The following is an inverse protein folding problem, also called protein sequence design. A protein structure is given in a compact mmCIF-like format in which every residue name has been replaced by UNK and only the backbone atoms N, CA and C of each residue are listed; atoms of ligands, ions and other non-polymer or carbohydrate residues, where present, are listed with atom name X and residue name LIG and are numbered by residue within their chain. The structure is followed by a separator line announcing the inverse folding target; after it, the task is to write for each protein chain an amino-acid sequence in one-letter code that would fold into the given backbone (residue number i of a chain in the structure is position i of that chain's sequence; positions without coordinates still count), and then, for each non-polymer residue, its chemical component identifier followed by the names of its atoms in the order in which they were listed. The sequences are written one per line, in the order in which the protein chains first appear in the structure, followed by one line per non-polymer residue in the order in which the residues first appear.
data_IF_383917453591
#
_entry.id   IF_383917453591
#
_cell.length_a   1.000
_cell.length_b   1.000
_cell.length_c   1.000
_cell.angle_alpha   90.00
_cell.angle_beta   90.00
_cell.angle_gamma   90.00
#
_symmetry.space_group_name_H-M   'P 1'
#
loop_
_entity.id
_entity.type
_entity.pdbx_description
1 polymer ?
#
# COMPACT_ATOMS: atom_id res chain seq x y z
N UNK A 1 -3.91 96.36 55.64
CA UNK A 1 -4.28 95.54 54.29
C UNK A 1 -5.08 94.23 54.71
N UNK A 2 -6.25 94.41 55.36
CA UNK A 2 -7.45 93.68 56.14
C UNK A 2 -6.98 92.44 55.48
N UNK A 3 -6.54 91.80 54.86
CA UNK A 3 -6.59 90.37 54.47
C UNK A 3 -5.31 89.57 55.35
N UNK A 4 -4.71 89.67 56.44
CA UNK A 4 -3.78 89.39 57.03
C UNK A 4 -3.96 89.68 58.63
N UNK A 5 -5.81 89.44 58.65
CA UNK A 5 -6.09 88.92 60.26
C UNK A 5 -6.29 87.86 60.47
N UNK A 6 -5.59 87.17 61.10
CA UNK A 6 -5.40 85.36 61.73
C UNK A 6 -6.99 85.29 62.18
N UNK A 7 -7.84 86.05 62.14
CA UNK A 7 -8.98 85.29 62.68
C UNK A 7 -9.71 85.03 61.37
N UNK A 8 -9.55 85.48 60.38
CA UNK A 8 -10.56 85.07 59.28
C UNK A 8 -9.69 83.50 58.60
N UNK A 9 -8.60 83.02 59.22
CA UNK A 9 -8.25 81.77 58.36
C UNK A 9 -8.61 80.69 58.92
N UNK A 10 -9.50 80.46 60.02
CA UNK A 10 -10.37 79.64 60.34
C UNK A 10 -11.56 78.84 59.54
N UNK A 11 -12.42 79.85 59.29
CA UNK A 11 -12.95 80.04 58.15
C UNK A 11 -12.91 79.36 56.93
N UNK A 12 -12.11 79.79 56.48
CA UNK A 12 -11.02 79.38 55.34
C UNK A 12 -10.77 77.98 55.35
N UNK A 13 -9.60 77.46 56.51
CA UNK A 13 -9.58 76.26 56.65
C UNK A 13 -10.45 75.09 56.68
N UNK A 14 -11.67 75.45 57.53
CA UNK A 14 -13.11 74.64 57.53
C UNK A 14 -13.57 74.44 56.27
N UNK A 15 -13.90 75.47 55.36
CA UNK A 15 -14.72 75.14 54.09
C UNK A 15 -13.27 74.46 52.86
N UNK A 16 -11.90 74.49 53.20
CA UNK A 16 -11.33 74.13 52.27
C UNK A 16 -11.09 72.47 53.06
N UNK A 17 -11.03 72.06 54.27
CA UNK A 17 -11.60 70.51 54.58
C UNK A 17 -12.35 70.26 54.18
N UNK A 18 -13.95 70.99 54.48
CA UNK A 18 -15.31 70.46 53.26
C UNK A 18 -15.24 70.27 52.09
N UNK A 19 -14.87 71.20 51.37
CA UNK A 19 -14.64 70.57 49.84
C UNK A 19 -13.69 69.76 49.44
N UNK A 20 -12.32 70.03 49.83
CA UNK A 20 -11.63 68.79 50.09
C UNK A 20 -11.87 67.70 50.12
N UNK A 21 -12.76 67.30 51.27
CA UNK A 21 -13.43 65.94 52.15
C UNK A 21 -14.55 65.50 50.82
N UNK A 22 -15.04 66.36 50.54
CA UNK A 22 -15.92 66.07 48.77
C UNK A 22 -15.67 65.70 48.05
N UNK A 23 -14.59 66.60 47.33
CA UNK A 23 -14.04 65.87 45.99
C UNK A 23 -13.34 64.74 46.41
N UNK A 24 -12.84 64.52 47.82
CA UNK A 24 -11.86 63.26 48.07
C UNK A 24 -13.32 62.08 48.11
N UNK A 25 -14.10 62.30 48.61
CA UNK A 25 -15.22 61.19 48.30
C UNK A 25 -15.92 60.76 47.00
N UNK A 26 -16.10 62.08 46.15
CA UNK A 26 -16.34 61.48 44.56
C UNK A 26 -15.27 60.92 44.18
N UNK A 27 -13.75 61.37 44.31
CA UNK A 27 -12.68 60.49 43.68
C UNK A 27 -12.81 59.04 44.07
N UNK A 28 -13.14 58.81 45.31
CA UNK A 28 -13.06 57.29 45.95
C UNK A 28 -14.12 56.62 45.43
N UNK A 29 -15.63 57.30 45.19
CA UNK A 29 -16.55 56.02 44.82
C UNK A 29 -16.85 56.12 43.30
N UNK A 30 -16.16 57.51 42.53
CA UNK A 30 -16.36 57.74 41.22
C UNK A 30 -15.10 57.66 39.96
N UNK A 31 -14.20 58.22 40.50
CA UNK A 31 -12.66 57.94 39.75
C UNK A 31 -12.03 56.70 39.74
N UNK A 32 -11.75 56.15 41.09
CA UNK A 32 -11.10 54.82 41.21
C UNK A 32 -11.92 53.89 40.85
N UNK A 33 -12.99 53.18 41.23
CA UNK A 33 -13.87 52.39 40.68
C UNK A 33 -13.68 52.53 38.67
N UNK A 34 -14.14 53.55 38.35
CA UNK A 34 -13.63 53.68 36.97
C UNK A 34 -12.14 52.85 36.34
N UNK A 35 -11.63 54.00 36.94
CA UNK A 35 -10.13 53.12 36.59
C UNK A 35 -9.54 51.61 36.95
N UNK A 36 -9.95 50.89 38.09
CA UNK A 36 -10.14 49.90 38.71
C UNK A 36 -10.72 49.10 37.55
N UNK A 37 -12.21 49.17 36.74
CA UNK A 37 -12.61 48.48 36.08
C UNK A 37 -11.94 48.26 34.29
N UNK A 38 -11.24 49.45 34.06
CA UNK A 38 -11.28 49.39 32.46
C UNK A 38 -9.64 48.50 33.33
N UNK A 39 -8.61 48.75 34.06
CA UNK A 39 -7.81 47.93 33.72
C UNK A 39 -8.19 45.73 34.12
N UNK A 40 -9.22 46.33 34.76
CA UNK A 40 -9.65 44.64 34.74
C UNK A 40 -10.25 44.55 33.68
N UNK A 41 -10.89 45.07 32.75
CA UNK A 41 -11.51 44.56 31.61
C UNK A 41 -10.41 44.38 30.50
N UNK A 42 -9.22 45.03 30.58
CA UNK A 42 -8.62 44.94 29.55
C UNK A 42 -7.62 43.74 30.43
N UNK A 43 -7.15 43.26 31.40
CA UNK A 43 -6.32 41.92 32.37
C UNK A 43 -7.50 40.89 31.62
N UNK A 44 -8.72 40.94 31.74
CA UNK A 44 -9.52 40.07 31.50
C UNK A 44 -9.81 39.55 29.77
N UNK A 45 -9.72 40.51 29.12
CA UNK A 45 -9.41 40.52 27.30
C UNK A 45 -8.27 39.58 27.27
N UNK A 46 -7.17 40.36 27.89
CA UNK A 46 -6.13 39.56 27.68
C UNK A 46 -5.91 38.16 28.10
N UNK A 47 -6.42 37.97 29.18
CA UNK A 47 -6.56 36.58 29.59
C UNK A 47 -6.96 35.89 28.98
N UNK A 48 -8.13 36.46 28.53
CA UNK A 48 -9.15 35.57 27.33
C UNK A 48 -8.91 35.32 26.46
N UNK A 49 -7.83 36.02 25.24
CA UNK A 49 -7.24 36.23 24.22
C UNK A 49 -5.80 34.78 24.21
N UNK A 50 -5.13 35.30 25.51
CA UNK A 50 -4.34 34.18 25.77
C UNK A 50 -4.66 32.35 25.94
N UNK A 51 -5.70 32.13 26.82
CA UNK A 51 -6.22 31.36 26.79
C UNK A 51 -6.95 30.54 25.49
N UNK A 52 -7.56 31.58 25.10
CA UNK A 52 -8.03 31.17 23.56
C UNK A 52 -7.24 30.66 22.13
N UNK A 53 -6.01 31.61 22.64
CA UNK A 53 -4.60 31.42 21.95
C UNK A 53 -3.66 29.98 22.18
N UNK A 54 -3.89 29.76 23.56
CA UNK A 54 -3.31 28.25 23.79
C UNK A 54 -4.18 26.91 23.73
N UNK A 55 -5.18 27.31 23.54
CA UNK A 55 -6.75 26.00 23.14
C UNK A 55 -6.45 25.93 21.78
N UNK A 56 -6.49 27.06 20.82
CA UNK A 56 -6.51 26.92 19.27
C UNK A 56 -4.66 26.15 19.24
N UNK A 57 -4.13 26.39 20.15
CA UNK A 57 -2.83 25.69 19.86
C UNK A 57 -2.63 24.39 19.68
N UNK A 58 -2.98 24.10 21.41
CA UNK A 58 -3.05 22.65 21.60
C UNK A 58 -3.98 22.24 20.62
N UNK A 59 -5.33 22.31 20.30
CA UNK A 59 -6.07 21.62 19.27
C UNK A 59 -5.38 21.53 17.80
N UNK A 60 -4.80 22.49 17.79
CA UNK A 60 -3.68 22.54 16.31
C UNK A 60 -2.29 21.19 16.30
N UNK A 61 -1.86 21.47 17.63
CA UNK A 61 -0.63 20.45 17.69
C UNK A 61 -1.40 18.86 18.12
N UNK A 62 -2.50 18.53 18.42
CA UNK A 62 -3.09 17.39 18.37
C UNK A 62 -3.60 16.87 16.88
N UNK A 63 -4.09 18.06 16.34
CA UNK A 63 -4.62 17.47 15.11
C UNK A 63 -3.83 17.57 14.20
N UNK A 64 -2.29 17.99 14.43
CA UNK A 64 -0.78 17.44 13.50
C UNK A 64 -0.58 16.38 14.25
N UNK A 65 -0.82 15.98 14.98
CA UNK A 65 -0.54 14.64 16.02
C UNK A 65 -1.19 13.03 14.56
N UNK A 66 -1.89 13.69 15.39
CA UNK A 66 -3.13 12.71 14.34
C UNK A 66 -3.54 12.33 13.32
N UNK A 67 -3.05 13.84 12.28
CA UNK A 67 -2.57 13.20 11.02
C UNK A 67 -1.44 12.87 10.76
N UNK A 68 -0.43 13.04 11.60
CA UNK A 68 1.15 12.41 10.91
C UNK A 68 0.57 10.66 11.71
N UNK A 69 0.18 10.63 12.58
CA UNK A 69 -0.01 8.86 12.99
C UNK A 69 -0.79 8.28 11.83
N UNK A 70 -1.72 9.21 11.32
CA UNK A 70 -2.89 8.51 10.68
C UNK A 70 -2.41 8.49 9.02
N UNK A 71 -1.24 8.85 8.74
CA UNK A 71 -0.05 9.08 7.76
C UNK A 71 0.55 8.11 7.48
N UNK A 72 1.26 7.57 8.70
CA UNK A 72 2.31 6.22 9.03
C UNK A 72 1.68 5.71 8.97
N UNK A 73 0.01 5.62 9.54
CA UNK A 73 -0.45 4.25 9.98
C UNK A 73 -0.70 3.65 8.27
N UNK A 74 -1.38 4.44 7.33
CA UNK A 74 -1.40 4.60 6.16
C UNK A 74 -0.65 3.70 4.75
N UNK A 75 0.78 4.76 5.45
CA UNK A 75 1.97 4.10 4.77
C UNK A 75 2.08 2.48 5.08
N UNK A 76 2.29 2.17 6.57
CA UNK A 76 2.53 1.01 6.57
C UNK A 76 1.58 -0.21 6.22
N UNK A 77 0.22 -0.05 6.15
CA UNK A 77 -0.69 -0.56 5.38
C UNK A 77 -0.45 -0.93 4.04
N UNK A 78 -0.45 0.21 3.42
CA UNK A 78 -0.22 0.45 1.97
C UNK A 78 1.20 -0.97 1.98
N UNK A 79 2.07 -0.66 2.75
CA UNK A 79 3.49 -1.34 2.25
C UNK A 79 3.00 -2.80 2.41
N UNK A 80 2.02 -3.12 3.55
CA UNK A 80 1.81 -4.66 4.00
C UNK A 80 1.03 -5.09 3.40
N UNK A 81 -0.17 -4.63 2.35
CA UNK A 81 -0.92 -4.77 1.41
C UNK A 81 -0.04 -5.11 0.01
N UNK A 82 1.09 -4.60 -0.36
CA UNK A 82 1.80 -4.89 -1.61
C UNK A 82 2.80 -6.24 -1.14
N UNK A 83 3.11 -6.33 0.10
CA UNK A 83 4.09 -7.35 0.35
C UNK A 83 2.97 -8.64 0.19
N UNK A 84 1.86 -8.13 0.83
CA UNK A 84 0.90 -9.53 0.72
C UNK A 84 0.41 -9.80 -0.80
N UNK A 85 0.56 -8.81 -1.30
CA UNK A 85 0.27 -8.65 -2.67
C UNK A 85 1.32 -9.46 -3.46
N UNK A 86 2.63 -9.51 -3.26
CA UNK A 86 3.36 -9.68 -3.92
C UNK A 86 3.70 -11.48 -3.33
N UNK A 87 3.79 -11.43 -1.88
CA UNK A 87 3.37 -12.97 -1.10
C UNK A 87 2.57 -14.16 -2.10
N UNK A 88 1.73 -13.29 -2.35
CA UNK A 88 0.17 -14.31 -3.00
C UNK A 88 0.76 -14.49 -4.49
N UNK A 89 0.68 -13.43 -5.25
CA UNK A 89 0.84 -13.68 -6.44
C UNK A 89 2.23 -14.53 -6.85
N UNK A 90 3.24 -14.64 -6.09
CA UNK A 90 4.22 -15.53 -6.17
C UNK A 90 4.24 -16.95 -5.96
N UNK A 91 3.38 -17.33 -4.77
CA UNK A 91 2.54 -18.46 -4.80
C UNK A 91 1.89 -18.81 -5.93
N UNK A 92 0.82 -18.24 -6.75
CA UNK A 92 0.02 -18.26 -7.19
C UNK A 92 0.76 -18.54 -8.94
N UNK A 93 2.01 -17.87 -8.97
CA UNK A 93 2.93 -18.20 -9.95
C UNK A 93 3.83 -19.62 -9.92
N UNK A 94 3.76 -19.70 -8.74
CA UNK A 94 4.63 -20.91 -8.89
C UNK A 94 3.70 -22.12 -8.56
N UNK A 95 2.87 -22.09 -8.17
CA UNK A 95 1.61 -23.23 -8.22
C UNK A 95 1.08 -23.56 -9.87
N UNK A 96 1.19 -22.41 -10.88
CA UNK A 96 0.76 -22.29 -12.58
C UNK A 96 1.70 -22.51 -13.10
N UNK A 97 3.01 -22.41 -12.82
CA UNK A 97 3.91 -23.23 -13.40
C UNK A 97 4.49 -24.49 -13.23
N UNK A 98 3.89 -25.22 -11.70
CA UNK A 98 4.09 -26.44 -11.54
C UNK A 98 2.95 -27.21 -12.22
N UNK A 99 2.15 -26.90 -12.26
CA UNK A 99 0.77 -27.16 -13.19
C UNK A 99 0.62 -27.41 -14.47
N UNK A 100 1.60 -26.14 -15.28
CA UNK A 100 2.09 -26.23 -16.42
C UNK A 100 3.20 -27.19 -17.12
N UNK A 101 4.12 -27.11 -15.99
CA UNK A 101 5.66 -28.35 -16.11
C UNK A 101 4.93 -30.19 -16.15
N UNK A 102 4.31 -29.91 -15.40
CA UNK A 102 3.31 -31.35 -15.26
C UNK A 102 2.38 -31.46 -16.62
N UNK A 103 1.93 -30.32 -17.29
CA UNK A 103 0.71 -30.73 -18.27
C UNK A 103 2.08 -31.16 -19.57
N UNK A 104 3.04 -30.28 -19.95
CA UNK A 104 4.07 -30.14 -20.53
C UNK A 104 4.62 -31.85 -20.29
N UNK A 105 5.02 -32.07 -19.47
CA UNK A 105 5.81 -33.36 -19.14
C UNK A 105 4.89 -34.31 -19.49
N UNK A 106 3.44 -34.42 -18.99
CA UNK A 106 2.44 -35.36 -19.55
C UNK A 106 2.36 -35.33 -21.10
N UNK A 107 2.30 -34.58 -21.89
CA UNK A 107 2.56 -34.06 -23.35
C UNK A 107 3.84 -34.60 -23.96
N UNK A 108 4.30 -34.59 -23.58
CA UNK A 108 6.26 -34.97 -24.06
C UNK A 108 6.08 -36.11 -23.96
N UNK A 109 5.38 -37.24 -23.18
CA UNK A 109 5.81 -38.98 -22.69
C UNK A 109 4.55 -39.15 -23.76
N UNK A 110 3.13 -38.39 -24.36
CA UNK A 110 2.19 -38.97 -25.13
C UNK A 110 3.13 -38.81 -26.28
N UNK A 111 3.49 -37.30 -27.00
CA UNK A 111 3.84 -37.19 -27.83
C UNK A 111 5.58 -38.44 -27.85
N UNK A 112 6.12 -38.85 -27.53
CA UNK A 112 7.50 -39.90 -27.37
C UNK A 112 6.97 -41.47 -27.75
N UNK A 113 5.53 -41.70 -26.66
CA UNK A 113 4.67 -42.86 -27.02
C UNK A 113 4.51 -42.89 -28.50
N UNK A 114 3.63 -41.47 -28.95
CA UNK A 114 3.11 -41.72 -30.80
C UNK A 114 4.51 -41.63 -31.60
N UNK A 115 5.53 -41.28 -31.17
CA UNK A 115 6.75 -41.14 -32.13
C UNK A 115 7.08 -42.76 -32.39
N UNK A 116 7.47 -43.39 -31.12
CA UNK A 116 7.46 -44.55 -30.85
C UNK A 116 7.07 -45.85 -31.98
N UNK A 117 5.57 -45.66 -31.48
CA UNK A 117 4.10 -46.31 -32.22
C UNK A 117 4.40 -46.13 -33.84
N UNK A 118 4.58 -45.04 -34.26
CA UNK A 118 4.59 -44.38 -35.57
C UNK A 118 5.63 -45.25 -35.99
N UNK A 119 7.60 -44.84 -35.42
CA UNK A 119 8.33 -45.76 -35.88
C UNK A 119 8.23 -47.34 -35.91
N UNK A 120 7.37 -47.94 -34.94
CA UNK A 120 7.56 -49.20 -35.00
C UNK A 120 6.26 -49.42 -35.99
N UNK A 121 5.24 -48.91 -36.32
CA UNK A 121 4.73 -49.20 -37.79
C UNK A 121 5.34 -49.04 -38.99
N UNK A 122 5.76 -48.04 -38.93
CA UNK A 122 6.54 -47.55 -40.39
C UNK A 122 7.94 -48.44 -40.37
N UNK A 123 8.35 -49.22 -39.44
CA UNK A 123 9.93 -50.37 -39.37
C UNK A 123 8.61 -51.54 -40.15
N UNK A 124 7.79 -51.67 -40.24
CA UNK A 124 6.93 -52.66 -40.07
C UNK A 124 6.41 -52.60 -41.52
N UNK A 125 5.90 -51.50 -42.12
CA UNK A 125 5.51 -51.47 -43.30
C UNK A 125 6.58 -51.53 -44.19
N UNK A 126 7.78 -50.63 -44.01
CA UNK A 126 9.37 -51.33 -44.62
C UNK A 126 9.36 -52.85 -44.71
N UNK A 127 9.56 -53.35 -43.64
CA UNK A 127 9.73 -55.04 -44.12
C UNK A 127 8.80 -55.33 -44.81
N UNK A 128 7.32 -55.36 -44.87
CA UNK A 128 6.33 -55.46 -46.26
C UNK A 128 6.79 -55.42 -47.33
N UNK A 129 7.10 -53.92 -47.55
CA UNK A 129 7.45 -53.23 -48.72
C UNK A 129 8.78 -54.28 -49.29
N UNK A 130 9.73 -54.59 -48.29
CA UNK A 130 10.71 -55.16 -48.76
C UNK A 130 11.15 -56.70 -48.92
N UNK A 131 9.77 -57.33 -48.26
CA UNK A 131 9.37 -58.70 -48.65
C UNK A 131 8.72 -58.49 -50.13
N UNK A 132 7.71 -58.19 -50.07
CA UNK A 132 6.90 -57.47 -51.49
C UNK A 132 7.98 -56.92 -52.97
N UNK A 133 9.21 -56.55 -52.17
CA UNK A 133 10.07 -55.87 -53.42
C UNK A 133 11.43 -57.66 -54.13
N UNK A 134 11.71 -58.26 -52.69
CA UNK A 134 12.59 -59.25 -52.71
C UNK A 134 11.59 -60.24 -53.51
N UNK A 135 10.86 -60.43 -52.95
CA UNK A 135 9.53 -61.78 -54.26
C UNK A 135 9.84 -61.04 -55.12
N UNK A 136 9.36 -60.01 -55.90
CA UNK A 136 9.16 -59.47 -57.00
C UNK A 136 10.75 -59.08 -57.62
N UNK A 137 11.76 -58.91 -57.46
CA UNK A 137 12.95 -59.44 -57.73
C UNK A 137 13.38 -60.85 -58.38
N UNK A 138 13.44 -61.58 -57.29
CA UNK A 138 13.53 -63.51 -57.29
C UNK A 138 12.49 -63.85 -58.33
N UNK A 139 11.21 -63.36 -58.48
CA UNK A 139 10.06 -64.23 -59.75
C UNK A 139 10.99 -63.08 -61.26
N UNK A 140 11.93 -62.11 -61.23
CA UNK A 140 12.02 -61.39 -62.45
C UNK A 140 13.17 -62.96 -62.96
N UNK A 141 14.18 -62.92 -61.66
CA UNK A 141 15.32 -63.57 -61.76
C UNK A 141 15.29 -65.27 -62.33
N UNK A 142 14.24 -65.84 -62.05
CA UNK A 142 13.77 -67.62 -61.75
C UNK A 142 12.79 -67.44 -62.43
N UNK A 143 11.87 -66.70 -62.89
CA UNK A 143 11.17 -67.02 -63.88
C UNK A 143 9.73 -67.87 -62.93
N UNK A 144 9.83 -67.92 -61.65
CA UNK A 144 8.86 -68.70 -60.52
C UNK A 144 9.14 -68.15 -59.32
N UNK A 145 6.91 -68.04 -58.54
CA UNK A 145 7.12 -67.13 -57.59
C UNK A 145 7.67 -68.14 -56.65
N UNK A 146 9.05 -67.39 -55.53
CA UNK A 146 9.01 -67.88 -54.51
C UNK A 146 7.94 -68.48 -53.49
N UNK A 147 7.74 -69.16 -52.44
CA UNK A 147 6.92 -69.06 -51.03
C UNK A 147 7.65 -68.11 -50.20
N UNK A 148 6.18 -67.58 -50.22
CA UNK A 148 6.01 -66.19 -49.65
C UNK A 148 6.50 -66.24 -48.21
N UNK A 149 6.51 -67.27 -47.43
CA UNK A 149 7.15 -67.94 -46.28
C UNK A 149 8.63 -67.81 -46.18
N UNK A 150 9.52 -68.17 -47.28
CA UNK A 150 10.60 -68.22 -47.55
C UNK A 150 11.69 -66.56 -47.57
N UNK A 151 10.58 -65.94 -48.50
CA UNK A 151 10.85 -64.71 -48.85
C UNK A 151 10.95 -63.95 -47.37
N UNK A 152 10.01 -63.77 -46.41
CA UNK A 152 9.50 -63.31 -44.98
C UNK A 152 10.94 -63.76 -44.34
N UNK A 153 11.31 -65.09 -44.29
CA UNK A 153 12.27 -66.02 -43.13
C UNK A 153 13.65 -64.92 -43.53
N UNK A 154 13.59 -64.98 -45.01
CA UNK A 154 15.25 -64.79 -45.70
C UNK A 154 15.47 -62.76 -45.47
N UNK A 155 14.17 -62.40 -45.93
CA UNK A 155 14.51 -60.52 -45.58
C UNK A 155 14.65 -60.34 -43.78
N UNK A 156 14.04 -61.17 -42.67
CA UNK A 156 13.86 -61.02 -41.17
C UNK A 156 15.12 -61.51 -40.92
N UNK A 157 16.09 -63.07 -41.58
CA UNK A 157 17.59 -62.96 -41.79
C UNK A 157 18.34 -61.91 -41.61
N UNK A 158 18.19 -61.05 -42.94
CA UNK A 158 19.02 -60.37 -43.09
C UNK A 158 19.13 -59.31 -42.30
N UNK A 159 18.10 -58.72 -41.60
CA UNK A 159 17.62 -57.64 -40.89
C UNK A 159 18.68 -57.68 -39.82
N UNK A 160 19.13 -58.93 -39.20
CA UNK A 160 19.90 -59.14 -37.35
C UNK A 160 21.12 -59.69 -37.90
N UNK A 161 21.83 -59.54 -39.18
CA UNK A 161 23.12 -59.29 -39.32
C UNK A 161 23.98 -58.17 -39.48
#
# INVERSE_FOLDING_TARGET
MPQLNPLDWAPQLIWLLVTFGVLYLLMVWIALPRIGSVIETRAAHIAADLAAAERLRRETEEAIAAYEQALAEAKQKAHAIVEEGRVKLKAETDAERAKLDAQLAAKGEEAEARIEKAKVAAMKDVNAVASDVAADIVKKLIGTAPAKAEVDKAVSAARKA
#
